data_IF_576738225374
#
_entry.id   IF_576738225374
#
_cell.length_a   1.000
_cell.length_b   1.000
_cell.length_c   1.000
_cell.angle_alpha   90.00
_cell.angle_beta   90.00
_cell.angle_gamma   90.00
#
_symmetry.space_group_name_H-M   'P 1'
#
loop_
_entity.id
_entity.type
_entity.pdbx_description
1 polymer ?
#
# COMPACT_ATOMS: atom_id res chain seq x y z
N UNK A 1 34.97 -21.92 7.57
CA UNK A 1 34.69 -20.52 6.21
C UNK A 1 32.59 -20.77 6.03
N UNK A 2 31.77 -20.35 6.87
CA UNK A 2 31.87 -19.11 7.65
C UNK A 2 30.37 -18.65 7.45
N UNK A 3 29.60 -19.58 7.50
CA UNK A 3 27.87 -19.19 7.26
C UNK A 3 26.95 -19.24 8.49
N UNK A 4 27.41 -17.45 9.01
CA UNK A 4 26.72 -17.10 10.06
C UNK A 4 25.02 -16.92 9.41
N UNK A 5 24.29 -17.78 9.38
CA UNK A 5 23.33 -17.90 8.99
C UNK A 5 22.36 -16.30 10.37
N UNK A 6 22.06 -15.31 9.77
CA UNK A 6 21.18 -14.65 10.73
C UNK A 6 19.50 -15.08 11.22
N UNK A 7 20.36 -15.79 11.81
CA UNK A 7 18.98 -15.90 12.66
C UNK A 7 18.36 -14.27 13.24
N UNK A 8 17.81 -14.27 12.60
CA UNK A 8 16.75 -12.99 13.18
C UNK A 8 15.42 -13.79 14.20
N UNK A 9 16.41 -13.52 15.52
CA UNK A 9 15.31 -13.45 16.66
C UNK A 9 13.82 -12.56 16.58
N UNK A 10 12.86 -13.22 16.37
CA UNK A 10 11.92 -13.13 16.46
C UNK A 10 12.11 -13.09 17.71
N UNK A 11 11.67 -11.84 18.12
CA UNK A 11 11.65 -12.04 19.42
C UNK A 11 10.22 -10.86 19.65
N UNK A 12 9.11 -11.89 19.82
CA UNK A 12 7.28 -12.02 19.86
C UNK A 12 7.32 -10.74 20.80
N UNK A 13 6.76 -9.91 19.85
CA UNK A 13 6.26 -8.76 20.56
C UNK A 13 5.76 -8.24 21.36
N UNK A 14 6.15 -7.91 22.81
CA UNK A 14 5.49 -8.04 23.89
C UNK A 14 3.97 -7.09 24.12
N UNK A 15 3.40 -7.69 24.71
CA UNK A 15 2.03 -6.81 24.93
C UNK A 15 1.94 -5.16 24.19
N UNK A 16 2.81 -4.84 24.52
CA UNK A 16 2.99 -3.69 24.30
C UNK A 16 2.75 -3.02 22.59
N UNK A 17 3.84 -3.91 21.99
CA UNK A 17 3.68 -3.67 20.34
C UNK A 17 2.42 -4.67 19.79
N UNK A 18 2.23 -5.33 20.65
CA UNK A 18 0.46 -6.04 19.71
C UNK A 18 -0.09 -4.79 19.83
N UNK A 19 -0.11 -4.30 21.11
CA UNK A 19 -1.48 -3.10 21.21
C UNK A 19 -1.12 -1.76 20.01
N UNK A 20 0.41 -1.41 19.69
CA UNK A 20 0.72 -0.76 19.27
C UNK A 20 0.16 -0.87 17.35
N UNK A 21 0.47 -2.05 17.43
CA UNK A 21 0.57 -2.67 16.19
C UNK A 21 -1.41 -2.43 15.76
N UNK A 22 -1.85 -3.08 16.68
CA UNK A 22 -3.70 -2.89 16.54
C UNK A 22 -4.32 -1.33 16.34
N UNK A 23 -3.21 -0.17 16.89
CA UNK A 23 -3.71 1.12 16.74
C UNK A 23 -3.23 1.05 15.56
N UNK A 24 -2.12 1.02 15.06
CA UNK A 24 -1.92 1.73 13.79
C UNK A 24 -2.95 1.33 12.69
N UNK A 25 -3.16 -0.65 12.85
CA UNK A 25 -4.12 -0.76 11.49
C UNK A 25 -5.73 0.03 12.07
N UNK A 26 -6.08 -0.17 12.91
CA UNK A 26 -7.15 0.73 13.85
C UNK A 26 -7.14 2.34 12.67
N UNK A 27 -5.98 2.99 13.07
CA UNK A 27 -5.92 4.20 12.38
C UNK A 27 -5.79 4.42 11.39
N UNK A 28 -5.00 3.01 10.59
CA UNK A 28 -5.14 3.14 9.05
C UNK A 28 -6.09 2.77 8.45
N UNK A 29 -6.50 1.99 8.65
CA UNK A 29 -8.08 1.69 8.10
C UNK A 29 -9.00 2.70 8.77
N UNK A 30 -9.62 3.21 9.78
CA UNK A 30 -10.43 4.38 9.51
C UNK A 30 -10.09 5.82 8.88
N UNK A 31 -8.60 6.06 8.67
CA UNK A 31 -8.13 7.26 7.85
C UNK A 31 -8.51 6.50 6.36
N UNK A 32 -8.32 5.12 5.97
CA UNK A 32 -8.60 5.13 4.46
C UNK A 32 -9.92 4.94 4.41
N UNK A 33 -11.16 4.27 5.27
CA UNK A 33 -12.66 4.76 5.15
C UNK A 33 -12.78 6.10 4.50
N UNK A 34 -12.55 7.24 5.90
CA UNK A 34 -12.85 8.63 5.97
C UNK A 34 -11.78 9.07 4.48
N UNK A 35 -11.34 8.78 3.82
CA UNK A 35 -10.68 9.09 2.59
C UNK A 35 -11.43 8.55 1.46
N UNK A 36 -11.89 7.09 0.84
CA UNK A 36 -12.63 6.67 0.37
C UNK A 36 -14.24 7.64 0.36
N UNK A 37 -14.87 7.98 1.55
CA UNK A 37 -16.32 8.16 1.42
C UNK A 37 -15.97 9.59 1.00
N UNK A 38 -15.24 10.44 1.78
CA UNK A 38 -15.31 12.12 1.48
C UNK A 38 -14.71 11.95 -0.13
N UNK A 39 -13.96 11.34 -0.86
CA UNK A 39 -13.56 11.17 -2.23
C UNK A 39 -14.99 10.90 -3.20
N UNK A 40 -15.94 9.73 -2.86
CA UNK A 40 -16.96 9.75 -3.45
C UNK A 40 -17.75 10.74 -3.34
N UNK A 41 -17.88 11.37 -2.30
CA UNK A 41 -19.13 12.37 -2.03
C UNK A 41 -18.69 13.66 -2.88
N UNK A 42 -17.40 14.04 -3.16
CA UNK A 42 -17.15 14.77 -3.53
C UNK A 42 -17.60 15.38 -5.08
N UNK A 43 -17.64 14.22 -6.11
CA UNK A 43 -17.90 14.18 -7.43
C UNK A 43 -17.02 14.74 -7.94
N UNK A 44 -15.81 15.27 -7.70
CA UNK A 44 -15.06 15.60 -8.84
C UNK A 44 -14.16 14.67 -9.63
N UNK A 45 -13.83 14.95 -10.74
CA UNK A 45 -13.53 14.20 -11.65
C UNK A 45 -11.95 13.40 -11.08
N UNK A 46 -11.34 12.25 -11.53
CA UNK A 46 -10.49 11.10 -10.37
C UNK A 46 -8.97 11.69 -10.96
N UNK A 47 -9.12 12.41 -12.03
CA UNK A 47 -7.87 13.46 -12.06
C UNK A 47 -7.60 14.75 -10.86
N UNK A 48 -7.95 15.21 -11.32
CA UNK A 48 -8.00 16.08 -9.95
C UNK A 48 -8.29 16.00 -8.89
N UNK A 49 -8.89 15.12 -8.69
CA UNK A 49 -8.70 14.16 -7.13
C UNK A 49 -7.53 13.73 -6.95
N UNK A 50 -7.15 12.53 -7.69
CA UNK A 50 -5.80 11.78 -7.03
C UNK A 50 -4.92 13.76 -7.00
N UNK A 51 -4.72 14.40 -8.21
CA UNK A 51 -3.83 15.78 -7.98
C UNK A 51 -3.91 16.44 -6.26
N UNK A 52 -4.97 16.15 -6.38
CA UNK A 52 -5.38 16.79 -4.82
C UNK A 52 -4.65 16.43 -3.70
N UNK A 53 -5.14 14.88 -3.30
CA UNK A 53 -4.88 13.82 -2.63
C UNK A 53 -3.19 13.99 -2.71
N UNK A 54 -2.66 13.61 -3.69
CA UNK A 54 -1.04 13.64 -3.71
C UNK A 54 -0.40 14.65 -3.34
N UNK A 55 -0.90 16.37 -3.37
CA UNK A 55 -0.90 17.87 -3.10
C UNK A 55 -0.95 18.06 -1.46
N UNK A 56 -2.02 17.57 -1.21
CA UNK A 56 -1.81 17.70 0.09
C UNK A 56 -0.99 16.57 0.94
N UNK A 57 -0.85 15.83 0.79
CA UNK A 57 0.17 14.59 0.99
C UNK A 57 1.68 15.25 1.32
N UNK A 58 2.02 15.83 0.24
CA UNK A 58 3.44 15.95 -0.22
C UNK A 58 3.04 17.53 0.46
N UNK A 59 2.32 18.32 0.89
CA UNK A 59 2.38 19.45 1.57
C UNK A 59 2.86 19.25 2.97
N UNK A 60 1.68 17.95 3.24
CA UNK A 60 1.82 17.99 5.13
C UNK A 60 2.89 17.06 5.61
N UNK A 61 3.55 16.34 4.34
CA UNK A 61 4.83 16.00 4.54
C UNK A 61 5.95 16.90 4.76
N UNK A 62 5.72 17.60 3.53
CA UNK A 62 6.99 19.07 3.62
C UNK A 62 7.04 19.55 5.09
N UNK A 63 5.16 20.20 5.89
CA UNK A 63 5.70 20.60 6.92
C UNK A 63 5.64 20.00 8.11
N UNK A 64 5.76 18.85 7.95
CA UNK A 64 5.85 17.72 9.09
C UNK A 64 7.90 17.49 9.36
N UNK A 65 8.12 17.52 8.25
CA UNK A 65 9.28 17.36 8.27
C UNK A 65 10.41 18.65 8.31
N UNK A 66 9.95 19.33 7.84
CA UNK A 66 10.95 20.97 7.63
C UNK A 66 9.99 21.75 9.01
N UNK A 67 9.55 21.64 8.97
CA UNK A 67 8.67 22.80 9.97
C UNK A 67 8.67 22.69 11.13
N UNK A 68 8.12 21.33 11.76
CA UNK A 68 7.29 20.26 12.62
C UNK A 68 8.57 19.29 13.04
N UNK A 69 9.54 19.20 12.48
CA UNK A 69 10.84 18.47 12.80
C UNK A 69 10.31 16.83 13.40
N UNK A 70 9.23 16.46 13.13
CA UNK A 70 8.51 15.17 13.59
C UNK A 70 9.24 14.50 13.38
N UNK A 71 9.83 13.82 11.79
CA UNK A 71 10.56 13.22 11.48
C UNK A 71 11.63 13.27 10.69
N UNK A 72 12.55 12.68 11.25
CA UNK A 72 14.09 12.99 10.47
C UNK A 72 14.07 12.80 8.91
N UNK A 73 14.60 14.13 8.45
CA UNK A 73 14.74 14.06 6.93
C UNK A 73 15.77 12.96 6.63
N UNK A 74 15.45 12.20 5.66
CA UNK A 74 16.64 11.42 5.25
C UNK A 74 16.88 12.22 3.70
N UNK A 75 18.29 12.38 3.50
CA UNK A 75 18.70 12.55 2.79
C UNK A 75 18.84 11.61 1.18
N UNK A 76 18.67 11.69 -0.01
CA UNK A 76 18.74 11.10 -1.54
C UNK A 76 20.73 11.54 -1.72
N UNK A 77 21.35 10.04 -1.38
CA UNK A 77 22.41 10.26 -1.40
C UNK A 77 23.29 10.34 -2.70
N UNK A 78 22.34 8.80 -3.71
CA UNK A 78 22.73 8.45 -4.95
C UNK A 78 22.11 8.93 -5.78
N UNK A 79 22.35 8.96 -6.94
CA UNK A 79 21.55 9.02 -8.64
C UNK A 79 20.48 7.56 -8.72
N UNK A 80 21.19 6.15 -8.48
CA UNK A 80 20.65 5.22 -8.16
C UNK A 80 19.27 5.18 -7.68
N UNK A 81 19.39 5.61 -6.30
CA UNK A 81 18.27 5.59 -4.95
C UNK A 81 17.32 6.53 -5.88
N UNK A 82 17.50 8.00 -6.32
CA UNK A 82 16.84 8.46 -6.89
C UNK A 82 15.98 8.15 -7.89
N UNK A 83 16.70 7.36 -8.94
CA UNK A 83 15.67 6.56 -9.85
C UNK A 83 14.78 5.29 -9.77
N UNK A 84 15.30 4.42 -8.23
CA UNK A 84 14.53 4.10 -7.93
C UNK A 84 13.18 4.40 -7.31
N UNK A 85 13.42 5.64 -6.32
CA UNK A 85 12.33 6.48 -5.92
C UNK A 85 11.44 7.21 -6.71
N UNK A 86 11.94 7.59 -7.74
CA UNK A 86 11.39 8.16 -9.22
C UNK A 86 10.33 7.21 -9.52
N UNK A 87 10.92 5.83 -10.10
CA UNK A 87 10.33 4.74 -10.65
C UNK A 87 9.14 4.50 -9.42
N UNK A 88 9.38 4.41 -8.30
CA UNK A 88 8.25 3.93 -7.12
C UNK A 88 7.22 4.96 -7.22
N UNK A 89 7.42 6.52 -7.27
CA UNK A 89 6.40 7.56 -7.25
C UNK A 89 5.68 7.51 -8.34
N UNK A 90 6.43 7.38 -9.85
CA UNK A 90 5.26 6.76 -10.48
C UNK A 90 4.09 6.03 -10.97
N UNK A 91 4.61 4.35 -9.92
CA UNK A 91 4.26 3.55 -9.92
C UNK A 91 2.67 3.49 -8.84
N UNK A 92 3.44 4.24 -7.76
CA UNK A 92 2.48 4.62 -7.02
C UNK A 92 1.24 5.81 -7.32
N UNK A 93 1.71 6.87 -7.98
CA UNK A 93 0.54 7.63 -8.85
C UNK A 93 -0.24 6.87 -9.83
N UNK A 94 0.43 5.92 -10.32
CA UNK A 94 -0.65 5.60 -11.50
C UNK A 94 -1.54 4.22 -10.66
N UNK A 95 -0.95 3.89 -9.34
CA UNK A 95 -2.22 3.25 -8.88
C UNK A 95 -3.08 4.12 -8.23
N UNK A 96 -2.48 5.18 -7.87
CA UNK A 96 -3.90 5.98 -7.30
C UNK A 96 -4.74 6.59 -8.16
N UNK A 97 -4.56 6.37 -9.74
CA UNK A 97 -4.69 7.47 -10.76
C UNK A 97 -5.97 6.30 -10.87
N UNK A 98 -5.65 4.91 -10.93
CA UNK A 98 -6.20 3.40 -11.23
C UNK A 98 -7.09 3.48 -10.28
N UNK A 99 -6.85 4.05 -9.48
CA UNK A 99 -8.51 3.77 -8.08
C UNK A 99 -8.84 4.63 -7.97
N UNK A 100 -8.50 5.50 -8.10
CA UNK A 100 -9.53 6.98 -8.28
C UNK A 100 -10.10 6.99 -9.70
N UNK A 101 -9.94 6.28 -10.79
CA UNK A 101 -11.02 6.59 -11.92
C UNK A 101 -11.62 5.16 -11.58
N UNK A 102 -11.32 4.03 -10.62
CA UNK A 102 -12.16 2.54 -11.07
C UNK A 102 -12.97 3.56 -9.88
N UNK A 103 -13.16 4.37 -8.91
CA UNK A 103 -14.08 4.16 -8.26
C UNK A 103 -15.03 5.22 -8.57
N UNK A 104 -14.85 6.08 -9.91
CA UNK A 104 -15.74 7.07 -10.44
C UNK A 104 -16.09 6.25 -11.93
N UNK A 105 -15.88 4.85 -12.92
CA UNK A 105 -16.42 4.18 -13.89
C UNK A 105 -16.99 2.91 -13.16
N UNK A 106 -16.37 2.36 -12.52
CA UNK A 106 -16.97 0.79 -12.10
C UNK A 106 -17.39 0.70 -10.95
N UNK A 107 -18.08 -0.36 -11.03
CA UNK A 107 -19.01 -0.91 -9.89
C UNK A 107 -17.95 -1.19 -8.23
N UNK A 108 -18.11 -0.69 -7.00
CA UNK A 108 -17.59 -1.05 -6.09
C UNK A 108 -17.02 -1.91 -5.40
N UNK A 109 -17.33 -3.08 -5.93
CA UNK A 109 -16.73 -4.61 -5.92
C UNK A 109 -15.99 -5.12 -6.78
N UNK A 110 -15.81 -4.62 -8.04
CA UNK A 110 -14.31 -4.48 -8.67
C UNK A 110 -13.33 -3.62 -7.73
N UNK A 111 -13.41 -2.44 -7.79
CA UNK A 111 -12.27 -1.89 -7.41
C UNK A 111 -11.70 -2.46 -5.55
N UNK A 112 -12.64 -2.86 -4.96
CA UNK A 112 -12.00 -3.94 -3.63
C UNK A 112 -11.47 -4.78 -3.93
N UNK A 113 -11.94 -5.56 -4.94
CA UNK A 113 -11.37 -6.88 -5.84
C UNK A 113 -9.97 -6.59 -6.05
N UNK A 114 -9.30 -5.41 -7.29
CA UNK A 114 -8.16 -5.12 -7.28
C UNK A 114 -7.41 -4.71 -6.21
N UNK A 115 -7.89 -4.22 -5.25
CA UNK A 115 -7.15 -3.73 -3.92
C UNK A 115 -7.00 -5.38 -3.53
N UNK A 116 -7.59 -6.48 -2.98
CA UNK A 116 -7.63 -8.01 -2.91
C UNK A 116 -6.57 -8.55 -3.34
N UNK A 117 -5.82 -8.01 -4.94
CA UNK A 117 -5.02 -8.48 -5.55
C UNK A 117 -3.33 -7.95 -5.52
N UNK A 118 -3.41 -6.79 -4.87
CA UNK A 118 -2.44 -6.31 -4.54
C UNK A 118 -1.33 -7.04 -4.15
N UNK A 119 -1.46 -7.88 -2.56
CA UNK A 119 -0.90 -8.78 -2.62
C UNK A 119 0.25 -9.79 -3.20
N UNK A 120 -1.07 -10.32 -3.88
CA UNK A 120 -0.36 -11.47 -5.16
C UNK A 120 0.20 -10.75 -6.34
N UNK A 121 0.24 -9.59 -6.49
CA UNK A 121 0.86 -8.68 -7.34
C UNK A 121 2.69 -8.63 -6.48
N UNK A 122 2.25 -8.14 -5.27
CA UNK A 122 3.83 -8.09 -4.62
C UNK A 122 4.50 -9.11 -4.42
N UNK A 123 3.55 -10.62 -4.69
CA UNK A 123 4.51 -12.17 -4.07
C UNK A 123 4.92 -12.73 -5.48
N UNK A 124 4.05 -11.89 -6.86
CA UNK A 124 4.76 -12.45 -8.15
C UNK A 124 5.67 -11.40 -8.33
N UNK A 125 5.92 -10.13 -8.23
CA UNK A 125 6.86 -9.25 -8.56
C UNK A 125 8.28 -9.67 -7.33
N UNK A 126 7.88 -9.86 -6.19
CA UNK A 126 8.75 -10.56 -4.92
C UNK A 126 9.74 -12.01 -5.95
N UNK A 127 8.66 -12.65 -6.25
CA UNK A 127 9.15 -14.32 -6.51
C UNK A 127 10.31 -13.71 -8.09
N UNK A 128 9.69 -13.23 -8.79
CA UNK A 128 10.07 -12.68 -10.23
C UNK A 128 11.52 -11.58 -10.28
N UNK A 129 11.57 -10.22 -9.00
CA UNK A 129 12.58 -9.87 -8.83
C UNK A 129 13.56 -10.27 -7.74
N UNK A 130 13.25 -10.72 -7.20
CA UNK A 130 13.93 -11.04 -5.94
C UNK A 130 14.07 -12.81 -5.72
N UNK A 131 15.03 -13.30 -6.19
CA UNK A 131 14.94 -14.56 -6.29
C UNK A 131 15.96 -15.56 -5.21
N UNK A 132 15.57 -14.42 -4.18
CA UNK A 132 16.20 -15.16 -2.86
C UNK A 132 14.87 -15.21 -1.15
N UNK A 133 14.34 -14.45 -1.68
CA UNK A 133 13.16 -14.57 -0.51
C UNK A 133 11.93 -15.79 -1.34
N UNK A 134 11.68 -16.99 -0.95
CA UNK A 134 10.93 -17.91 -0.94
C UNK A 134 10.33 -17.44 -0.28
N UNK A 135 8.86 -17.65 -1.12
CA UNK A 135 7.24 -17.13 -0.38
C UNK A 135 6.93 -18.03 -0.08
N UNK A 136 6.46 -18.82 0.97
CA UNK A 136 6.20 -19.88 2.02
C UNK A 136 4.71 -20.29 0.93
N UNK A 137 4.72 -21.39 1.02
CA UNK A 137 3.39 -21.70 0.04
C UNK A 137 2.40 -21.94 0.84
N UNK A 138 1.94 -21.60 2.32
CA UNK A 138 1.11 -21.36 3.12
C UNK A 138 0.47 -19.99 2.57
N UNK A 139 1.50 -18.76 2.48
CA UNK A 139 1.54 -17.44 2.24
C UNK A 139 0.70 -17.51 0.93
N UNK A 140 1.20 -17.91 0.01
CA UNK A 140 0.24 -18.26 -1.63
C UNK A 140 -1.11 -18.51 -1.35
N UNK A 141 -1.59 -20.03 -0.78
CA UNK A 141 -2.34 -20.80 -0.17
C UNK A 141 -3.61 -19.80 0.60
N UNK A 142 -3.19 -18.77 1.35
CA UNK A 142 -3.81 -17.92 1.86
C UNK A 142 -4.54 -17.03 0.73
N UNK A 143 -3.75 -16.50 -0.18
CA UNK A 143 -4.20 -15.52 -1.27
C UNK A 143 -5.83 -15.84 -1.75
N UNK A 144 -5.53 -17.25 -2.13
CA UNK A 144 -6.50 -17.98 -3.20
C UNK A 144 -7.72 -17.78 -2.43
N UNK A 145 -8.05 -18.10 -1.64
CA UNK A 145 -9.39 -17.73 -0.90
C UNK A 145 -9.87 -16.37 -0.92
N UNK A 146 -8.65 -15.57 -0.51
CA UNK A 146 -9.46 -14.04 -0.43
C UNK A 146 -9.67 -13.41 -2.19
N UNK A 147 -9.01 -13.40 -2.83
CA UNK A 147 -9.00 -13.29 -4.35
C UNK A 147 -10.58 -14.35 -4.85
N UNK A 148 -10.96 -15.37 -4.69
CA UNK A 148 -11.83 -16.11 -5.08
C UNK A 148 -12.81 -15.38 -4.30
N UNK A 149 -13.34 -14.83 -3.17
CA UNK A 149 -14.10 -14.45 -2.61
C UNK A 149 -14.37 -12.96 -3.35
N UNK A 150 -13.30 -12.02 -3.26
CA UNK A 150 -13.42 -11.08 -3.73
C UNK A 150 -14.07 -11.14 -5.39
N UNK A 151 -13.15 -12.17 -6.19
CA UNK A 151 -14.00 -12.12 -7.35
C UNK A 151 -15.01 -12.45 -7.74
N UNK A 152 -15.52 -13.52 -6.75
CA UNK A 152 -17.23 -13.91 -7.26
C UNK A 152 -18.06 -12.64 -6.52
N UNK A 153 -17.69 -12.12 -5.56
CA UNK A 153 -18.40 -10.62 -5.04
C UNK A 153 -18.81 -9.91 -6.32
N UNK A 154 -17.83 -9.69 -7.10
CA UNK A 154 -17.83 -8.83 -8.02
C UNK A 154 -18.58 -9.11 -9.39
N UNK A 155 -17.97 -10.51 -9.73
CA UNK A 155 -19.19 -11.13 -10.79
C UNK A 155 -20.61 -11.10 -10.34
N UNK A 156 -21.13 -11.41 -8.99
CA UNK A 156 -22.72 -11.14 -8.59
C UNK A 156 -23.06 -9.89 -8.94
N UNK A 157 -22.21 -8.46 -8.89
CA UNK A 157 -22.66 -7.61 -8.73
C UNK A 157 -22.19 -6.31 -10.50
N UNK A 158 -22.09 -7.42 -11.51
CA UNK A 158 -21.70 -7.33 -12.90
C UNK A 158 -23.15 -7.52 -13.33
#
# INVERSE_FOLDING_TARGET
VGGRGLRVEETQPGWKGRIELLVYILLWYGTSVICTNTSKQLGIHWSILTLSQLSISSLCGFLLINCLKFVPYQPIASSSQLRATALLAAVFTMGFLTLNSALGMMHVSLVMTLRATEPLFTLVLAAALLKSERASPAMAAALLPVIAGAGLSSVSSS
#
